data_IF_334566479818
#
_entry.id   IF_334566479818
#
_cell.length_a   1.000
_cell.length_b   1.000
_cell.length_c   1.000
_cell.angle_alpha   90.00
_cell.angle_beta   90.00
_cell.angle_gamma   90.00
#
_symmetry.space_group_name_H-M   'P 1'
#
loop_
_entity.id
_entity.type
_entity.pdbx_description
1 polymer ?
#
# COMPACT_ATOMS: atom_id res chain seq x y z
N UNK A 1 20.72 -2.33 7.79
CA UNK A 1 20.61 -3.50 8.94
C UNK A 1 21.02 -4.67 7.61
N UNK A 2 22.12 -5.70 8.16
CA UNK A 2 22.75 -6.65 7.45
C UNK A 2 21.42 -7.02 6.88
N UNK A 3 21.88 -7.62 5.45
CA UNK A 3 20.60 -8.37 4.89
C UNK A 3 21.32 -9.86 5.19
N UNK A 4 20.77 -10.53 6.10
CA UNK A 4 20.70 -11.93 6.46
C UNK A 4 19.75 -12.87 5.48
N UNK A 5 18.63 -12.50 4.82
CA UNK A 5 17.67 -13.40 4.63
C UNK A 5 16.98 -12.90 3.16
N UNK A 6 16.35 -13.79 2.30
CA UNK A 6 16.23 -13.30 0.84
C UNK A 6 14.78 -12.06 1.66
N UNK A 7 14.36 -12.52 2.72
CA UNK A 7 13.33 -11.63 2.41
C UNK A 7 13.78 -10.05 3.53
N UNK A 8 14.59 -10.02 4.01
CA UNK A 8 15.38 -8.31 4.22
C UNK A 8 15.98 -8.18 2.85
N UNK A 9 16.36 -9.03 2.13
CA UNK A 9 16.69 -8.55 0.88
C UNK A 9 15.82 -8.00 0.18
N UNK A 10 14.93 -8.49 -0.24
CA UNK A 10 13.75 -8.46 -0.68
C UNK A 10 12.82 -6.72 0.28
N UNK A 11 12.70 -6.58 1.50
CA UNK A 11 12.41 -5.49 2.21
C UNK A 11 13.22 -4.35 1.50
N UNK A 12 14.83 -4.21 1.53
CA UNK A 12 15.71 -3.31 1.36
C UNK A 12 15.63 -3.16 -0.04
N UNK A 13 15.24 -4.00 -1.60
CA UNK A 13 15.49 -3.48 -2.98
C UNK A 13 13.74 -2.72 -2.99
N UNK A 14 12.97 -3.32 -1.87
CA UNK A 14 11.71 -2.90 -1.82
C UNK A 14 11.34 -1.34 -1.77
N UNK A 15 12.26 -1.40 -0.52
CA UNK A 15 12.57 0.15 -0.12
C UNK A 15 13.07 1.06 -0.85
N UNK A 16 13.93 1.05 -1.30
CA UNK A 16 14.74 1.56 -2.59
C UNK A 16 13.99 1.97 -3.82
N UNK A 17 12.98 1.28 -4.30
CA UNK A 17 12.48 1.19 -5.41
C UNK A 17 11.10 2.03 -5.10
N UNK A 18 11.05 1.92 -3.87
CA UNK A 18 9.96 3.33 -3.15
C UNK A 18 10.11 4.53 -3.44
N UNK A 19 11.30 4.77 -2.67
CA UNK A 19 12.46 5.95 -2.76
C UNK A 19 12.86 6.59 -4.49
N UNK A 20 13.06 5.37 -5.03
CA UNK A 20 13.44 6.26 -6.54
C UNK A 20 12.70 5.77 -7.59
N UNK A 21 11.74 5.31 -7.67
CA UNK A 21 10.45 5.38 -7.90
C UNK A 21 9.01 6.19 -7.31
N UNK A 22 9.60 6.97 -6.48
CA UNK A 22 8.46 7.50 -6.22
C UNK A 22 7.30 8.83 -7.00
N UNK A 23 6.09 8.53 -7.41
CA UNK A 23 4.92 9.00 -7.87
C UNK A 23 4.75 8.45 -8.97
N UNK A 24 5.39 7.10 -9.33
CA UNK A 24 5.80 6.61 -10.78
C UNK A 24 4.44 5.30 -10.66
N UNK A 25 3.71 5.20 -9.69
CA UNK A 25 2.91 4.33 -9.26
C UNK A 25 3.12 2.82 -9.36
N UNK A 26 4.58 2.81 -8.87
CA UNK A 26 4.87 1.11 -9.03
C UNK A 26 4.93 0.40 -7.66
N UNK A 27 4.89 1.39 -6.62
CA UNK A 27 4.67 0.63 -5.12
C UNK A 27 3.82 -0.04 -5.10
N UNK A 28 2.35 0.20 -5.21
CA UNK A 28 1.22 -0.73 -5.24
C UNK A 28 1.29 -1.97 -5.67
N UNK A 29 1.51 -1.90 -6.88
CA UNK A 29 1.79 -3.32 -7.75
C UNK A 29 3.26 -4.50 -7.35
N UNK A 30 4.41 -3.50 -6.66
CA UNK A 30 5.49 -4.13 -6.03
C UNK A 30 4.92 -4.43 -4.72
N UNK A 31 4.48 -4.39 -3.89
CA UNK A 31 3.85 -4.63 -2.63
C UNK A 31 2.65 -5.75 -2.80
N UNK A 32 1.83 -5.90 -3.76
CA UNK A 32 0.64 -6.96 -4.17
C UNK A 32 1.91 -7.98 -5.21
N UNK A 33 2.44 -8.17 -5.86
CA UNK A 33 2.84 -8.96 -6.74
C UNK A 33 4.24 -9.85 -5.35
N UNK A 34 4.65 -9.01 -4.50
CA UNK A 34 5.56 -9.89 -3.39
C UNK A 34 4.76 -10.23 -2.38
N UNK A 35 3.44 -10.24 -1.97
CA UNK A 35 2.44 -10.53 -1.00
C UNK A 35 2.50 -9.86 0.52
N UNK A 36 3.16 -8.79 0.03
CA UNK A 36 3.57 -7.78 1.38
C UNK A 36 2.69 -6.60 1.39
N UNK A 37 1.51 -6.26 0.39
CA UNK A 37 0.78 -5.77 0.13
C UNK A 37 0.03 -5.63 1.75
N UNK A 38 -1.05 -6.26 1.89
CA UNK A 38 -1.58 -6.67 3.18
C UNK A 38 -0.83 -6.22 4.93
N UNK A 39 0.30 -6.58 4.89
CA UNK A 39 1.09 -6.43 6.29
C UNK A 39 1.77 -4.97 6.14
N UNK A 40 1.59 -4.34 4.87
CA UNK A 40 2.19 -3.37 4.80
C UNK A 40 0.79 -1.71 4.78
N UNK A 41 -0.66 -2.51 4.29
CA UNK A 41 -1.52 -1.18 3.96
C UNK A 41 -2.36 -1.47 4.92
N UNK A 42 -2.87 -2.99 5.51
CA UNK A 42 -3.65 -3.21 5.80
C UNK A 42 -3.95 -1.92 7.62
N UNK A 43 -4.78 -1.46 7.82
CA UNK A 43 -4.81 -1.13 9.24
C UNK A 43 -3.91 0.23 9.45
N UNK A 44 -3.60 0.78 8.26
CA UNK A 44 -2.53 2.15 8.20
C UNK A 44 -3.25 3.43 8.19
N UNK A 45 -3.15 4.38 8.85
CA UNK A 45 -3.10 5.51 8.96
C UNK A 45 -2.38 6.47 8.76
N UNK A 46 -2.26 7.68 7.60
CA UNK A 46 -1.38 8.32 7.29
C UNK A 46 -1.90 9.61 8.06
N UNK A 47 -0.78 10.05 8.23
CA UNK A 47 -0.28 11.70 8.57
C UNK A 47 0.05 12.67 7.83
N UNK A 48 -0.01 13.89 8.00
CA UNK A 48 -0.03 14.95 7.29
C UNK A 48 0.87 16.07 8.33
N UNK A 49 1.13 17.08 7.47
CA UNK A 49 2.20 18.05 8.34
C UNK A 49 0.99 19.26 7.68
N UNK A 50 0.54 20.12 9.42
CA UNK A 50 0.40 21.14 9.25
C UNK A 50 1.45 22.04 9.30
N UNK A 51 1.42 23.49 8.58
CA UNK A 51 2.38 24.21 8.96
C UNK A 51 1.34 25.69 9.22
N UNK A 52 1.70 25.83 10.70
CA UNK A 52 1.26 27.35 11.62
C UNK A 52 1.74 28.25 11.23
N UNK A 53 1.68 29.39 10.75
CA UNK A 53 2.69 30.66 10.30
C UNK A 53 2.23 31.58 12.17
N UNK A 54 3.84 31.95 12.96
CA UNK A 54 3.38 32.60 14.59
C UNK A 54 3.14 33.75 13.98
N UNK A 55 3.31 34.95 14.75
CA UNK A 55 3.20 35.93 14.61
C UNK A 55 4.63 36.75 13.82
N UNK A 56 5.16 36.11 14.50
CA UNK A 56 6.96 36.80 14.13
C UNK A 56 7.28 36.46 13.03
N UNK A 57 6.05 35.51 12.30
CA UNK A 57 6.35 35.39 10.50
C UNK A 57 7.11 33.62 10.48
N UNK A 58 7.37 33.08 11.37
CA UNK A 58 8.29 31.64 11.30
C UNK A 58 6.86 30.83 11.05
N UNK A 59 7.42 29.49 10.61
CA UNK A 59 6.62 28.38 10.22
C UNK A 59 6.50 27.36 10.97
N UNK A 60 6.01 26.77 12.10
CA UNK A 60 6.32 25.69 12.98
C UNK A 60 5.14 24.42 11.85
N UNK A 61 5.95 22.94 11.71
CA UNK A 61 4.94 21.79 11.53
C UNK A 61 4.59 21.15 12.60
N UNK A 62 2.87 20.60 12.82
CA UNK A 62 2.50 19.74 13.49
C UNK A 62 2.27 18.75 12.58
N UNK A 63 2.06 17.63 13.16
CA UNK A 63 1.38 16.42 12.83
C UNK A 63 0.06 16.18 12.90
N UNK A 64 -0.97 16.27 11.39
CA UNK A 64 -2.19 15.83 11.64
C UNK A 64 -2.77 14.56 11.23
N UNK A 65 -3.25 13.83 11.65
CA UNK A 65 -4.55 12.68 10.98
C UNK A 65 -4.80 13.43 9.64
N UNK A 66 -4.22 12.90 8.34
CA UNK A 66 -4.73 13.02 6.94
C UNK A 66 -5.85 11.83 6.87
N UNK A 67 -6.00 10.49 7.34
CA UNK A 67 -7.08 9.80 7.23
C UNK A 67 -8.21 9.85 8.64
N UNK A 68 -9.22 9.51 8.26
CA UNK A 68 -10.60 9.84 9.13
C UNK A 68 -10.72 7.90 9.92
N UNK A 69 -10.59 7.21 8.60
CA UNK A 69 -10.30 6.03 8.76
C UNK A 69 -9.20 4.96 8.94
N UNK A 70 -8.81 3.53 9.27
CA UNK A 70 -7.76 2.91 8.79
C UNK A 70 -8.16 2.50 7.51
N UNK A 71 -7.24 2.38 6.74
CA UNK A 71 -7.63 1.74 5.58
C UNK A 71 -7.59 0.05 5.85
N UNK A 72 -8.08 -0.64 5.01
CA UNK A 72 -8.21 -1.75 4.97
C UNK A 72 -7.97 -2.90 3.42
N UNK A 73 -6.85 -3.33 3.69
CA UNK A 73 -6.50 -4.26 2.96
C UNK A 73 -6.51 -5.50 2.94
N UNK A 74 -7.52 -6.69 2.72
CA UNK A 74 -7.77 -7.58 3.17
C UNK A 74 -7.16 -8.24 2.14
N UNK A 75 -6.10 -9.97 2.69
CA UNK A 75 -5.16 -10.42 1.94
C UNK A 75 -6.14 -10.79 0.23
N UNK A 76 -7.53 -10.89 0.46
CA UNK A 76 -8.37 -11.46 -0.85
C UNK A 76 -7.69 -9.88 -1.92
N UNK A 77 -7.20 -9.18 -1.88
CA UNK A 77 -7.60 -7.93 -2.81
C UNK A 77 -6.06 -7.73 -3.55
N UNK A 78 -5.11 -9.29 -2.97
CA UNK A 78 -3.86 -9.69 -3.84
C UNK A 78 -4.54 -10.27 -5.11
N UNK A 79 -5.74 -10.34 -5.30
CA UNK A 79 -6.36 -10.90 -6.37
C UNK A 79 -7.53 -10.22 -6.58
N UNK A 80 -7.64 -9.58 -8.07
CA UNK A 80 -8.30 -9.20 -8.48
C UNK A 80 -9.76 -10.13 -8.84
N UNK A 81 -10.96 -10.25 -8.31
CA UNK A 81 -11.86 -11.00 -8.63
C UNK A 81 -12.23 -11.02 -10.68
N UNK A 82 -12.68 -12.14 -10.93
CA UNK A 82 -13.33 -12.40 -12.17
C UNK A 82 -14.60 -11.89 -12.45
N UNK A 83 -14.33 -10.73 -13.30
CA UNK A 83 -15.86 -10.48 -13.57
C UNK A 83 -16.95 -10.97 -13.63
N UNK A 84 -17.90 -10.71 -13.21
CA UNK A 84 -19.35 -11.87 -13.03
C UNK A 84 -19.99 -12.31 -14.48
N UNK A 85 -19.75 -11.30 -15.43
CA UNK A 85 -19.86 -11.91 -16.81
C UNK A 85 -19.72 -12.72 -17.56
N UNK A 86 -18.02 -12.84 -16.90
CA UNK A 86 -16.94 -13.86 -17.42
C UNK A 86 -17.73 -15.62 -16.64
N UNK A 87 -17.78 -15.13 -15.33
CA UNK A 87 -18.18 -16.13 -14.92
C UNK A 87 -19.65 -16.70 -14.89
N UNK A 88 -20.07 -15.85 -15.58
CA UNK A 88 -21.52 -16.18 -16.48
C UNK A 88 -21.58 -16.92 -17.48
N UNK A 89 -20.75 -16.21 -18.45
CA UNK A 89 -20.45 -16.84 -20.00
C UNK A 89 -19.78 -18.25 -20.08
N UNK A 90 -18.71 -17.78 -19.42
CA UNK A 90 -17.66 -19.10 -18.99
C UNK A 90 -17.95 -20.05 -17.81
N UNK A 91 -18.86 -21.29 -18.01
CA UNK A 91 -19.18 -22.44 -16.77
C UNK A 91 -18.12 -22.90 -16.07
N UNK A 92 -17.15 -23.13 -16.76
CA UNK A 92 -15.65 -23.89 -16.46
C UNK A 92 -14.74 -22.79 -15.93
N UNK A 93 -15.23 -21.22 -15.86
CA UNK A 93 -14.69 -20.45 -15.46
C UNK A 93 -14.90 -20.20 -13.61
N UNK A 94 -13.98 -20.55 -12.82
CA UNK A 94 -14.17 -20.51 -11.08
C UNK A 94 -13.51 -19.11 -10.20
N UNK A 95 -14.55 -18.63 -9.56
CA UNK A 95 -14.00 -17.11 -8.91
C UNK A 95 -12.83 -17.77 -8.20
N UNK A 96 -11.99 -16.31 -8.13
CA UNK A 96 -11.14 -16.36 -6.93
C UNK A 96 -11.28 -16.82 -5.71
N UNK A 97 -10.92 -17.56 -5.20
CA UNK A 97 -11.12 -17.97 -3.26
C UNK A 97 -11.08 -17.00 -2.69
N UNK A 98 -12.09 -16.78 -1.90
CA UNK A 98 -12.33 -15.50 -0.77
C UNK A 98 -13.11 -14.35 -1.66
N UNK A 99 -13.58 -14.51 -3.22
CA UNK A 99 -14.31 -13.50 -3.54
C UNK A 99 -16.40 -14.35 -3.64
#
# INVERSE_FOLDING_TARGET
APISSWDTALDAILHERMIELCYEGHRFWDLRRTGRAHAVLDGKKYTGVLWKKAPDGSFTPSSVAADIAAHRYPERFDRFPIPQSETKNNTKARQNSDW
#
